data_IF_470055018173
#
_entry.id   IF_470055018173
#
_cell.length_a   1.000
_cell.length_b   1.000
_cell.length_c   1.000
_cell.angle_alpha   90.00
_cell.angle_beta   90.00
_cell.angle_gamma   90.00
#
_symmetry.space_group_name_H-M   'P 1'
#
loop_
_entity.id
_entity.type
_entity.pdbx_description
1 polymer ?
#
# COMPACT_ATOMS: atom_id res chain seq x y z
N UNK A 1 -13.00 -11.40 -2.43
CA UNK A 1 -12.23 -11.94 -1.73
C UNK A 1 -12.72 -12.64 -0.24
N UNK A 2 -12.58 -14.23 -0.99
CA UNK A 2 -12.40 -15.33 0.11
C UNK A 2 -12.05 -15.70 0.99
N UNK A 3 -11.91 -15.28 2.61
CA UNK A 3 -10.20 -15.73 3.88
C UNK A 3 -10.67 -16.18 4.63
N UNK A 4 -10.36 -16.96 5.12
CA UNK A 4 -10.67 -17.69 6.69
C UNK A 4 -11.84 -18.71 6.67
N UNK A 5 -12.51 -18.27 5.79
CA UNK A 5 -13.80 -20.05 6.28
C UNK A 5 -13.58 -21.42 6.11
N UNK A 6 -13.90 -21.89 7.03
CA UNK A 6 -13.45 -23.55 7.32
C UNK A 6 -14.98 -23.95 7.32
N UNK A 7 -15.21 -25.14 6.11
CA UNK A 7 -16.41 -26.52 6.21
C UNK A 7 -15.53 -27.26 6.24
N UNK A 8 -16.35 -28.46 6.35
CA UNK A 8 -15.53 -29.72 5.93
C UNK A 8 -16.03 -29.91 4.22
N UNK A 9 -16.87 -29.22 3.41
CA UNK A 9 -17.60 -29.09 2.19
C UNK A 9 -17.93 -27.46 1.99
N UNK A 10 -16.88 -26.76 1.00
CA UNK A 10 -17.38 -25.75 0.73
C UNK A 10 -17.12 -24.68 1.45
N UNK A 11 -15.69 -25.08 2.38
CA UNK A 11 -14.46 -24.24 2.74
C UNK A 11 -14.54 -22.45 2.51
N UNK A 12 -14.12 -22.33 1.31
CA UNK A 12 -14.28 -21.28 -0.15
C UNK A 12 -15.65 -20.86 -0.09
N UNK A 13 -15.82 -22.08 -1.77
CA UNK A 13 -17.28 -21.93 -2.61
C UNK A 13 -17.66 -23.09 -2.48
N UNK A 14 -19.02 -23.58 -2.66
CA UNK A 14 -19.58 -24.75 -2.78
C UNK A 14 -20.16 -24.49 -4.39
N UNK A 15 -19.76 -25.23 -5.24
CA UNK A 15 -20.33 -24.77 -6.68
C UNK A 15 -21.26 -26.32 -7.16
N UNK A 16 -22.51 -25.88 -7.01
CA UNK A 16 -23.98 -27.05 -7.35
C UNK A 16 -24.57 -26.44 -8.68
N UNK A 17 -23.87 -25.41 -9.22
CA UNK A 17 -24.34 -24.97 -10.69
C UNK A 17 -23.12 -24.35 -11.65
N UNK A 18 -23.17 -23.69 -12.45
CA UNK A 18 -22.22 -23.10 -13.34
C UNK A 18 -21.76 -21.71 -12.54
N UNK A 19 -20.00 -21.89 -12.25
CA UNK A 19 -19.52 -20.54 -12.22
C UNK A 19 -18.53 -20.20 -12.60
N UNK A 20 -18.64 -18.73 -13.06
CA UNK A 20 -17.78 -17.89 -13.60
C UNK A 20 -16.88 -17.37 -12.47
N UNK A 21 -15.46 -17.01 -12.51
CA UNK A 21 -14.81 -16.65 -11.53
C UNK A 21 -13.51 -15.90 -12.32
N UNK A 22 -12.67 -14.50 -11.56
CA UNK A 22 -12.13 -14.09 -12.03
C UNK A 22 -11.80 -13.02 -10.87
N UNK A 23 -10.52 -12.71 -10.81
CA UNK A 23 -9.63 -11.27 -10.28
C UNK A 23 -10.34 -11.40 -8.80
N UNK A 24 -10.26 -12.79 -8.21
CA UNK A 24 -10.75 -13.59 -6.93
C UNK A 24 -9.17 -13.96 -6.09
N UNK A 25 -9.32 -13.45 -4.87
CA UNK A 25 -8.76 -13.96 -3.79
C UNK A 25 -9.03 -15.00 -3.54
N UNK A 26 -8.81 -16.05 -2.85
CA UNK A 26 -9.33 -17.18 -2.34
C UNK A 26 -8.49 -17.91 -1.58
N UNK A 27 -8.03 -17.55 0.15
CA UNK A 27 -7.57 -18.06 0.90
C UNK A 27 -8.02 -18.77 2.04
N UNK A 28 -7.87 -20.17 1.94
CA UNK A 28 -8.41 -21.01 2.45
C UNK A 28 -8.52 -21.67 3.97
N UNK A 29 -9.81 -21.43 5.03
CA UNK A 29 -9.03 -21.25 6.66
C UNK A 29 -8.57 -22.88 7.01
N UNK A 30 -8.75 -22.71 8.23
CA UNK A 30 -8.56 -24.30 8.66
C UNK A 30 -8.73 -25.96 7.98
N UNK A 31 -9.95 -25.62 7.19
CA UNK A 31 -10.31 -26.80 6.74
C UNK A 31 -11.21 -26.64 5.42
N UNK A 32 -11.65 -27.31 4.68
CA UNK A 32 -11.94 -27.37 3.21
C UNK A 32 -10.97 -26.90 1.83
N UNK A 33 -11.27 -27.08 0.87
CA UNK A 33 -10.62 -25.95 -0.37
C UNK A 33 -11.79 -24.74 -0.56
N UNK A 34 -11.09 -24.17 -1.16
CA UNK A 34 -11.39 -22.64 -1.71
C UNK A 34 -12.51 -23.06 -2.45
N UNK A 35 -12.00 -23.95 -3.81
CA UNK A 35 -13.00 -24.10 -4.73
C UNK A 35 -14.12 -25.67 -4.39
N UNK A 36 -14.70 -26.17 -4.26
CA UNK A 36 -15.74 -27.38 -4.04
C UNK A 36 -16.82 -27.42 -4.80
N UNK A 37 -16.18 -28.59 -5.65
CA UNK A 37 -17.71 -28.72 -6.75
C UNK A 37 -18.24 -30.32 -6.60
N UNK A 38 -19.67 -30.06 -6.61
CA UNK A 38 -20.33 -31.56 -6.35
C UNK A 38 -20.77 -31.64 -7.84
N UNK A 39 -20.46 -32.96 -7.72
CA UNK A 39 -21.12 -33.38 -8.98
C UNK A 39 -20.60 -32.74 -10.45
N UNK A 40 -20.67 -33.33 -11.57
CA UNK A 40 -20.56 -32.24 -12.67
C UNK A 40 -20.89 -31.52 -12.76
N UNK A 41 -20.13 -30.34 -12.27
CA UNK A 41 -20.06 -28.67 -12.27
C UNK A 41 -19.17 -28.10 -13.57
N UNK A 42 -19.78 -26.72 -14.19
CA UNK A 42 -18.71 -26.29 -14.81
C UNK A 42 -17.63 -25.20 -13.73
N UNK A 43 -16.81 -25.09 -13.84
CA UNK A 43 -16.02 -23.57 -13.44
C UNK A 43 -15.40 -23.53 -14.56
N UNK A 44 -15.57 -21.87 -14.84
CA UNK A 44 -14.92 -21.53 -15.91
C UNK A 44 -14.16 -20.48 -14.94
N UNK A 45 -12.72 -20.25 -15.30
CA UNK A 45 -11.90 -19.01 -14.52
C UNK A 45 -11.97 -18.05 -15.94
N UNK A 46 -12.04 -17.03 -15.57
CA UNK A 46 -11.70 -15.62 -16.40
C UNK A 46 -10.67 -15.50 -15.62
N UNK A 47 -9.79 -15.64 -15.45
CA UNK A 47 -8.24 -15.23 -15.14
C UNK A 47 -8.19 -14.59 -13.80
N UNK A 48 -6.87 -13.82 -13.88
CA UNK A 48 -6.23 -13.61 -12.44
C UNK A 48 -7.19 -13.68 -10.90
N UNK A 49 -7.03 -15.00 -10.78
CA UNK A 49 -7.73 -15.29 -9.61
C UNK A 49 -6.28 -16.06 -8.80
N UNK A 50 -6.48 -15.60 -7.44
CA UNK A 50 -5.39 -16.02 -6.31
C UNK A 50 -5.86 -17.34 -5.79
N UNK A 51 -5.16 -18.21 -5.19
CA UNK A 51 -5.61 -19.33 -4.21
C UNK A 51 -4.23 -19.68 -3.43
N UNK A 52 -4.93 -20.18 -2.42
CA UNK A 52 -3.71 -20.78 -1.44
C UNK A 52 -3.58 -22.07 -1.79
N UNK A 53 -4.31 -22.53 -2.56
CA UNK A 53 -4.63 -24.29 -2.64
C UNK A 53 -4.48 -24.67 -4.63
N UNK A 54 -4.45 -26.03 -4.98
CA UNK A 54 -4.63 -25.94 -5.91
C UNK A 54 -5.84 -25.05 -7.05
N UNK A 55 -7.03 -24.59 -6.28
CA UNK A 55 -7.86 -24.22 -6.74
C UNK A 55 -8.76 -25.18 -7.46
N UNK A 56 -8.67 -26.78 -6.81
CA UNK A 56 -9.21 -27.62 -7.37
C UNK A 56 -9.36 -28.01 -8.90
N UNK A 57 -8.03 -27.79 -9.30
CA UNK A 57 -7.88 -27.18 -10.96
C UNK A 57 -8.52 -26.91 -11.78
N UNK A 58 -9.39 -26.13 -11.25
CA UNK A 58 -10.43 -24.92 -12.07
C UNK A 58 -9.67 -24.04 -12.42
N UNK A 59 -8.76 -23.41 -11.95
CA UNK A 59 -8.53 -22.05 -12.25
C UNK A 59 -7.02 -22.19 -12.96
N UNK A 60 -7.49 -22.12 -14.47
CA UNK A 60 -6.34 -22.20 -15.73
C UNK A 60 -6.54 -20.90 -16.60
N UNK A 61 -6.99 -19.90 -16.17
CA UNK A 61 -7.40 -18.68 -16.41
C UNK A 61 -5.69 -18.20 -16.58
N UNK A 62 -5.80 -16.96 -17.45
CA UNK A 62 -4.86 -15.89 -18.04
C UNK A 62 -4.46 -15.41 -16.61
N UNK A 63 -3.24 -15.81 -15.99
CA UNK A 63 -2.88 -14.44 -14.43
C UNK A 63 -2.75 -15.51 -13.47
N UNK A 64 -3.88 -16.66 -13.08
CA UNK A 64 -4.23 -17.45 -12.25
C UNK A 64 -2.74 -17.84 -11.31
N UNK A 65 -3.02 -17.51 -10.26
CA UNK A 65 -2.19 -17.83 -9.12
C UNK A 65 -3.01 -18.88 -8.24
N UNK A 66 -2.65 -20.05 -8.16
CA UNK A 66 -2.15 -21.67 -7.33
C UNK A 66 -1.55 -21.52 -6.66
N UNK A 67 -1.60 -22.75 -5.44
CA UNK A 67 -0.73 -22.91 -4.19
C UNK A 67 -0.18 -21.89 -3.72
N UNK A 68 -0.52 -20.94 -3.72
CA UNK A 68 0.20 -19.27 -3.59
C UNK A 68 -0.34 -18.64 -2.58
N UNK A 69 0.44 -18.33 -1.31
CA UNK A 69 -0.24 -18.00 -0.03
C UNK A 69 -0.63 -16.37 -0.40
N UNK A 70 -1.89 -15.75 -0.32
CA UNK A 70 -2.05 -14.47 -0.58
C UNK A 70 -1.56 -13.37 0.48
N UNK A 71 -0.98 -13.66 1.63
CA UNK A 71 -0.68 -12.39 2.81
C UNK A 71 -1.68 -11.59 2.83
N UNK A 72 -2.65 -12.10 3.43
CA UNK A 72 -3.48 -10.77 3.89
C UNK A 72 -3.44 -10.36 5.56
N UNK A 73 -3.96 -9.12 5.67
CA UNK A 73 -4.24 -8.48 6.99
C UNK A 73 -5.60 -9.19 7.21
N UNK A 74 -5.88 -9.08 8.53
CA UNK A 74 -7.59 -9.90 9.12
C UNK A 74 -8.20 -8.53 8.64
N UNK A 75 -9.30 -9.04 8.85
CA UNK A 75 -10.79 -9.22 8.38
C UNK A 75 -11.08 -7.65 9.33
N UNK A 76 -10.83 -6.44 8.87
CA UNK A 76 -11.05 -5.17 9.93
C UNK A 76 -11.43 -4.28 9.09
N UNK A 77 -11.78 -2.77 9.81
CA UNK A 77 -12.12 -1.48 9.31
C UNK A 77 -10.57 -1.19 8.54
N UNK A 78 -10.25 -1.11 7.49
CA UNK A 78 -9.02 -0.34 6.94
C UNK A 78 -9.53 0.52 5.81
N UNK A 79 -10.08 1.19 6.53
CA UNK A 79 -11.19 2.42 5.58
C UNK A 79 -12.54 1.90 4.78
N UNK A 80 -13.23 2.98 4.46
CA UNK A 80 -14.45 2.65 3.97
C UNK A 80 -15.66 2.21 4.72
N UNK A 81 -16.74 2.20 3.63
CA UNK A 81 -18.12 1.46 4.65
C UNK A 81 -17.98 -0.02 4.70
N UNK A 82 -17.16 -0.99 4.20
CA UNK A 82 -17.59 -2.16 4.78
C UNK A 82 -16.00 -2.74 5.33
N UNK A 83 -15.87 -3.70 6.22
CA UNK A 83 -14.89 -4.50 6.69
C UNK A 83 -14.26 -4.97 5.24
N UNK A 84 -12.72 -5.01 4.73
CA UNK A 84 -11.90 -5.72 3.92
C UNK A 84 -10.79 -6.05 4.65
N UNK A 85 -10.01 -7.51 3.76
CA UNK A 85 -8.64 -7.62 4.03
C UNK A 85 -7.77 -6.91 3.43
N UNK A 86 -6.66 -6.38 4.02
CA UNK A 86 -5.66 -5.77 3.29
C UNK A 86 -4.49 -6.51 2.87
N UNK A 87 -3.84 -6.24 1.78
CA UNK A 87 -3.57 -6.66 1.40
C UNK A 87 -1.94 -6.78 2.11
N UNK A 88 -0.75 -7.75 2.53
CA UNK A 88 0.19 -7.38 3.36
C UNK A 88 1.56 -6.83 2.53
N UNK A 89 2.83 -6.16 3.06
CA UNK A 89 4.11 -6.12 2.05
C UNK A 89 4.41 -7.48 1.66
N UNK A 90 4.62 -7.29 -0.19
CA UNK A 90 4.97 -9.08 -0.96
C UNK A 90 3.80 -9.56 -1.10
N UNK A 91 2.45 -8.88 -0.85
CA UNK A 91 1.42 -10.43 -1.42
C UNK A 91 1.38 -10.40 -2.94
N UNK A 92 1.10 -11.48 -3.15
CA UNK A 92 1.38 -11.90 -4.77
C UNK A 92 0.19 -11.18 -5.45
N UNK A 93 -0.87 -10.62 -4.57
CA UNK A 93 -1.77 -9.76 -5.21
C UNK A 93 -1.87 -8.74 -5.73
N UNK A 94 -0.51 -7.94 -5.59
CA UNK A 94 -0.23 -6.74 -5.79
C UNK A 94 -0.14 -6.72 -7.19
N UNK A 95 -0.34 -5.52 -7.76
CA UNK A 95 -0.32 -5.29 -9.40
C UNK A 95 -0.39 -6.55 -10.06
N UNK A 96 -1.08 -7.66 -10.12
CA UNK A 96 -1.48 -9.04 -10.16
C UNK A 96 -2.42 -8.77 -10.80
N UNK A 97 -3.85 -7.84 -10.81
CA UNK A 97 -4.94 -8.31 -11.56
C UNK A 97 -5.31 -8.28 -12.73
N UNK A 98 -6.00 -8.13 -13.68
CA UNK A 98 -5.98 -8.21 -15.36
C UNK A 98 -5.80 -6.63 -15.59
N UNK A 99 -4.92 -6.67 -16.65
CA UNK A 99 -4.11 -5.62 -17.31
C UNK A 99 -5.22 -4.77 -18.39
N UNK A 100 -5.54 -5.44 -18.57
CA UNK A 100 -6.86 -5.16 -20.19
C UNK A 100 -8.06 -4.89 -18.89
N UNK A 101 -8.01 -4.59 -17.62
CA UNK A 101 -9.89 -4.16 -17.10
C UNK A 101 -10.01 -2.81 -17.77
N UNK A 102 -11.11 -2.76 -19.02
CA UNK A 102 -11.72 -1.65 -18.93
C UNK A 102 -12.73 -1.24 -19.09
N UNK A 103 -13.91 -0.04 -18.95
CA UNK A 103 -12.76 0.92 -17.85
C UNK A 103 -12.58 0.34 -16.34
N UNK A 104 -11.58 0.76 -15.62
CA UNK A 104 -11.31 -0.17 -14.07
C UNK A 104 -12.54 0.78 -13.47
N UNK A 105 -12.91 0.22 -12.23
CA UNK A 105 -13.72 1.02 -11.14
C UNK A 105 -12.65 2.16 -10.47
N UNK A 106 -13.41 3.01 -10.31
CA UNK A 106 -12.72 4.44 -10.11
C UNK A 106 -12.20 4.19 -8.87
N UNK A 107 -12.46 3.11 -7.73
CA UNK A 107 -12.02 2.61 -6.10
C UNK A 107 -12.40 1.52 -6.02
N UNK A 108 -11.27 0.97 -5.18
CA UNK A 108 -11.76 -0.39 -4.83
C UNK A 108 -13.11 -0.19 -3.48
N UNK A 109 -12.85 -1.34 -2.88
CA UNK A 109 -14.38 -1.31 -2.13
C UNK A 109 -14.62 -0.45 -0.97
N UNK A 110 -13.58 0.34 -0.24
CA UNK A 110 -13.57 0.82 0.08
C UNK A 110 -14.20 2.65 -0.01
N UNK A 111 -14.10 2.44 -1.31
CA UNK A 111 -14.96 3.83 -2.42
C UNK A 111 -13.84 5.29 -2.34
N UNK A 112 -14.54 6.26 -2.42
CA UNK A 112 -13.73 7.24 -2.50
C UNK A 112 -12.48 7.97 -2.10
N UNK A 113 -11.25 7.64 -2.30
CA UNK A 113 -9.83 8.27 -1.83
C UNK A 113 -8.92 7.13 -2.21
N UNK A 114 -9.37 5.91 -2.17
CA UNK A 114 -8.64 4.62 -1.89
C UNK A 114 -9.43 4.17 -3.95
N UNK A 115 -8.47 4.73 -4.69
CA UNK A 115 -8.04 4.54 -6.79
C UNK A 115 -7.81 3.11 -6.62
N UNK A 116 -8.44 2.28 -7.48
CA UNK A 116 -8.40 0.67 -7.65
C UNK A 116 -7.54 0.74 -8.72
N UNK A 117 -7.24 1.75 -9.24
CA UNK A 117 -5.95 1.63 -9.93
C UNK A 117 -4.62 2.42 -9.71
N UNK A 118 -3.57 1.50 -9.09
CA UNK A 118 -2.04 2.17 -8.78
C UNK A 118 -1.39 1.81 -9.38
N UNK A 119 0.04 2.45 -9.36
CA UNK A 119 0.96 1.95 -10.22
C UNK A 119 0.87 1.06 -11.20
N UNK A 120 -0.08 1.56 -11.95
CA UNK A 120 -0.44 1.57 -13.43
C UNK A 120 -1.34 0.18 -13.73
N UNK A 121 -1.61 -0.74 -12.21
CA UNK A 121 -2.19 -2.00 -12.48
C UNK A 121 -3.40 -2.23 -11.65
N UNK A 122 -3.85 -3.16 -11.34
CA UNK A 122 -5.00 -3.19 -10.57
C UNK A 122 -4.02 -4.39 -9.53
N UNK A 123 -4.86 -4.53 -7.98
CA UNK A 123 -4.57 -5.46 -7.82
C UNK A 123 -5.60 -6.52 -7.56
N UNK A 124 -5.24 -7.78 -7.51
CA UNK A 124 -6.16 -9.40 -7.26
C UNK A 124 -7.35 -9.11 -6.08
N UNK A 125 -8.53 -9.16 -6.14
CA UNK A 125 -9.62 -9.00 -5.09
C UNK A 125 -10.45 -7.62 -4.82
N UNK A 126 -10.62 -7.56 -3.53
CA UNK A 126 -11.37 -6.06 -3.11
C UNK A 126 -10.86 -5.08 -2.71
N UNK A 127 -9.53 -4.71 -2.46
CA UNK A 127 -8.61 -4.13 -2.06
C UNK A 127 -7.19 -4.03 -2.65
N UNK A 128 -7.34 -2.45 -3.02
CA UNK A 128 -5.93 -2.16 -3.61
C UNK A 128 -5.26 -1.26 -3.24
N UNK A 129 -3.71 -1.54 -2.70
CA UNK A 129 -2.90 -1.54 -2.32
C UNK A 129 -2.62 0.22 -2.85
N UNK A 130 -3.25 1.00 -2.08
CA UNK A 130 -2.39 2.63 -1.85
C UNK A 130 -1.15 2.77 -2.27
N UNK A 131 -0.39 3.47 -3.47
CA UNK A 131 1.16 3.87 -2.87
C UNK A 131 0.99 4.38 -1.34
N UNK A 132 1.82 4.11 -0.50
CA UNK A 132 1.65 4.79 0.65
C UNK A 132 2.10 5.85 0.36
N UNK A 133 1.30 7.08 0.46
CA UNK A 133 1.79 8.37 0.46
C UNK A 133 2.36 7.80 1.85
N UNK A 134 3.28 7.14 2.56
CA UNK A 134 4.29 8.24 3.38
C UNK A 134 4.99 9.30 3.51
N UNK A 135 3.20 10.13 3.52
CA UNK A 135 3.82 11.40 3.87
C UNK A 135 4.73 11.11 4.89
N UNK A 136 6.09 11.66 4.46
CA UNK A 136 7.60 11.79 5.79
C UNK A 136 6.84 13.01 6.55
N UNK A 137 6.27 13.07 7.94
CA UNK A 137 6.16 13.66 8.74
C UNK A 137 7.29 14.85 9.33
N UNK A 138 7.60 15.80 8.45
CA UNK A 138 8.38 16.59 8.76
C UNK A 138 7.97 17.57 10.18
N UNK A 139 8.55 17.91 11.30
CA UNK A 139 8.16 19.00 12.20
C UNK A 139 9.81 19.71 12.25
N UNK A 140 9.77 21.03 12.34
CA UNK A 140 10.72 21.65 12.44
C UNK A 140 10.66 22.69 13.51
N UNK A 141 11.78 22.97 14.62
CA UNK A 141 11.75 24.23 15.52
C UNK A 141 12.81 25.02 15.49
N UNK A 142 12.88 26.28 15.92
CA UNK A 142 14.10 27.26 14.91
C UNK A 142 14.74 27.47 16.66
N UNK A 143 15.72 27.77 17.16
CA UNK A 143 16.40 28.62 17.86
C UNK A 143 17.59 28.99 18.04
N UNK A 144 18.18 30.15 18.67
CA UNK A 144 19.28 31.15 18.42
C UNK A 144 20.52 29.87 19.45
N UNK A 145 21.67 29.52 18.23
CA UNK A 145 22.28 29.16 19.11
C UNK A 145 23.63 29.99 18.92
N UNK A 146 24.60 30.57 20.07
CA UNK A 146 25.49 31.60 19.73
C UNK A 146 25.45 32.32 18.99
N UNK A 147 23.78 33.11 18.56
CA UNK A 147 23.44 34.26 17.81
C UNK A 147 23.31 34.08 16.49
N UNK A 148 23.56 32.31 15.88
CA UNK A 148 22.83 31.62 14.80
C UNK A 148 21.81 31.39 14.92
N UNK A 149 21.01 31.42 13.77
CA UNK A 149 19.76 30.79 13.96
C UNK A 149 20.05 29.41 13.58
N UNK A 150 19.57 28.29 14.37
CA UNK A 150 19.75 26.86 14.13
C UNK A 150 17.79 26.42 13.92
N UNK A 151 17.93 25.25 13.16
CA UNK A 151 16.70 24.70 12.79
C UNK A 151 17.09 23.16 13.24
N UNK A 152 16.41 22.68 14.19
CA UNK A 152 15.81 21.27 14.37
C UNK A 152 14.86 20.58 13.99
N UNK A 153 15.22 19.68 12.55
CA UNK A 153 14.13 19.04 11.91
C UNK A 153 13.81 18.02 13.01
N UNK A 154 12.47 17.39 12.56
CA UNK A 154 12.38 15.31 13.00
C UNK A 154 11.52 15.13 12.03
N UNK A 155 11.48 14.14 11.64
CA UNK A 155 10.53 13.38 10.76
C UNK A 155 10.28 11.79 11.00
N UNK A 156 9.43 11.21 10.58
CA UNK A 156 8.64 10.11 10.56
C UNK A 156 8.32 9.49 9.24
N UNK A 157 8.45 8.36 8.66
CA UNK A 157 7.76 7.61 7.78
C UNK A 157 8.98 7.24 6.40
N UNK A 158 10.10 8.58 6.30
CA UNK A 158 11.03 8.02 5.78
C UNK A 158 11.65 6.46 5.51
N UNK A 159 11.42 5.98 4.46
CA UNK A 159 12.24 4.46 4.03
C UNK A 159 13.29 4.24 4.05
N UNK A 160 14.10 4.92 2.98
CA UNK A 160 14.95 4.66 2.34
C UNK A 160 16.80 5.24 3.45
N UNK A 161 17.84 4.49 3.22
CA UNK A 161 18.66 4.44 3.90
C UNK A 161 19.16 5.81 4.60
N UNK A 162 19.30 6.91 3.41
CA UNK A 162 19.61 8.13 3.34
C UNK A 162 18.47 9.18 3.10
N UNK A 163 18.35 10.78 3.45
CA UNK A 163 17.12 11.05 3.07
C UNK A 163 17.71 13.00 2.85
N UNK A 164 17.39 13.19 1.94
CA UNK A 164 18.05 14.47 1.08
C UNK A 164 16.87 15.76 1.90
N UNK A 165 17.76 16.76 2.91
CA UNK A 165 17.36 17.14 3.37
C UNK A 165 17.31 19.14 2.86
N UNK A 166 16.01 19.20 1.87
CA UNK A 166 15.78 20.45 1.67
C UNK A 166 15.78 21.48 2.55
N UNK A 167 16.27 23.22 2.10
CA UNK A 167 15.89 24.61 2.55
C UNK A 167 15.57 25.28 1.65
N UNK A 168 14.48 25.88 1.80
CA UNK A 168 13.95 27.05 0.34
C UNK A 168 14.08 26.61 -1.12
N UNK A 169 13.76 24.89 -1.41
CA UNK A 169 13.82 23.81 -2.43
C UNK A 169 15.33 23.77 -2.58
N UNK A 170 16.40 23.92 -2.30
CA UNK A 170 17.48 23.39 -2.30
C UNK A 170 17.64 22.30 -1.32
N UNK A 171 18.69 21.62 -1.86
CA UNK A 171 19.19 20.13 -0.86
C UNK A 171 20.34 20.30 -0.21
N UNK A 172 20.61 20.46 1.00
CA UNK A 172 21.56 21.18 1.82
C UNK A 172 22.00 20.17 2.22
N UNK A 173 21.77 18.99 2.29
CA UNK A 173 22.55 17.77 2.89
C UNK A 173 21.46 16.00 2.43
N UNK A 174 22.62 15.40 2.03
CA UNK A 174 22.01 13.87 2.07
C UNK A 174 22.41 13.50 3.42
N UNK A 175 22.11 13.38 4.01
CA UNK A 175 22.01 12.31 5.63
C UNK A 175 21.30 10.75 5.84
N UNK A 176 21.83 10.15 6.43
CA UNK A 176 21.72 8.45 6.95
C UNK A 176 19.83 8.89 7.58
N UNK A 177 19.15 8.22 7.55
CA UNK A 177 17.72 8.30 8.10
C UNK A 177 17.71 7.68 9.49
N UNK A 178 18.04 8.66 10.00
CA UNK A 178 18.15 8.66 11.81
C UNK A 178 16.91 9.84 12.17
N UNK A 179 15.72 9.66 11.63
CA UNK A 179 14.77 10.87 11.78
C UNK A 179 14.90 12.03 12.32
N UNK A 180 16.14 12.66 12.41
CA UNK A 180 16.61 13.95 12.98
C UNK A 180 17.72 14.46 12.20
N UNK A 181 17.43 16.02 12.12
CA UNK A 181 18.89 16.62 11.75
C UNK A 181 18.81 18.21 12.47
N UNK A 182 20.12 18.81 12.83
CA UNK A 182 20.51 20.08 12.67
C UNK A 182 21.03 21.22 11.58
N UNK A 183 20.01 22.02 11.16
CA UNK A 183 20.78 22.83 10.31
C UNK A 183 20.94 24.13 11.44
N UNK A 184 22.26 24.25 11.09
CA UNK A 184 22.71 25.66 11.64
C UNK A 184 23.13 26.65 10.29
N UNK A 185 22.35 27.65 10.40
CA UNK A 185 21.96 27.95 8.95
C UNK A 185 23.52 28.78 8.38
N UNK A 186 23.66 29.15 9.32
CA UNK A 186 25.30 30.20 9.39
C UNK A 186 24.58 31.72 9.49
N UNK A 187 23.50 32.26 9.45
CA UNK A 187 22.80 33.60 9.49
C UNK A 187 22.37 33.60 10.80
N UNK A 188 22.03 35.44 11.04
CA UNK A 188 22.06 35.68 12.50
C UNK A 188 20.90 36.49 11.97
N UNK A 189 19.73 37.17 13.33
CA UNK A 189 18.73 38.18 12.70
C UNK A 189 17.61 37.43 12.12
N UNK A 190 16.95 38.09 12.04
CA UNK A 190 15.46 38.04 11.16
C UNK A 190 15.46 37.11 10.16
N UNK A 191 14.98 35.86 9.93
CA UNK A 191 15.07 34.88 8.74
C UNK A 191 13.86 34.10 8.70
N UNK A 192 13.66 33.84 7.96
CA UNK A 192 12.59 32.78 7.22
C UNK A 192 12.69 31.14 6.02
N UNK A 193 13.08 30.33 6.49
CA UNK A 193 13.57 28.87 6.06
C UNK A 193 12.02 28.35 5.86
N UNK A 194 11.99 27.26 4.75
CA UNK A 194 11.12 26.91 4.18
C UNK A 194 11.89 25.36 3.87
N UNK A 195 11.43 23.93 4.57
CA UNK A 195 12.09 22.69 4.63
C UNK A 195 11.27 21.59 4.42
N UNK A 196 11.85 20.52 3.53
CA UNK A 196 11.13 19.37 3.01
C UNK A 196 11.99 18.51 3.21
N UNK A 197 11.76 17.04 4.36
CA UNK A 197 12.74 16.02 3.80
C UNK A 197 12.49 14.88 2.75
N UNK A 198 12.97 14.41 1.96
CA UNK A 198 12.95 13.60 0.59
C UNK A 198 13.41 12.33 1.41
N UNK A 199 13.15 11.24 0.58
CA UNK A 199 14.09 10.31 0.03
C UNK A 199 14.75 10.23 -0.37
N UNK A 200 16.37 9.72 -0.67
CA UNK A 200 17.49 10.22 -1.13
C UNK A 200 17.46 10.43 -2.60
N UNK A 201 17.61 11.07 -3.58
CA UNK A 201 17.42 11.32 -5.09
C UNK A 201 16.49 10.94 -5.71
N UNK A 202 14.98 11.20 -4.56
CA UNK A 202 13.89 10.71 -5.25
C UNK A 202 12.97 12.32 -5.07
N UNK A 203 11.55 12.58 -5.97
CA UNK A 203 10.33 13.58 -5.52
C UNK A 203 9.36 13.25 -4.52
N UNK A 204 9.54 11.78 -3.81
CA UNK A 204 9.20 11.21 -2.62
C UNK A 204 9.60 12.34 -1.59
N UNK A 205 8.25 13.26 -0.69
CA UNK A 205 8.99 13.98 0.18
C UNK A 205 7.91 14.47 1.53
N UNK A 206 8.13 15.45 2.49
CA UNK A 206 7.67 15.43 3.55
C UNK A 206 6.71 16.71 2.91
N UNK A 207 5.74 17.01 4.16
CA UNK A 207 5.14 18.14 4.35
C UNK A 207 6.03 19.29 4.40
N UNK A 208 5.71 20.78 3.96
CA UNK A 208 6.55 21.82 3.79
C UNK A 208 6.78 22.16 5.19
N UNK A 209 7.76 22.67 6.13
CA UNK A 209 7.70 23.16 7.22
C UNK A 209 8.38 24.98 6.91
N UNK A 210 7.64 26.21 7.68
CA UNK A 210 8.48 27.07 7.38
C UNK A 210 8.72 27.45 8.87
N UNK A 211 10.19 27.79 9.59
CA UNK A 211 10.40 28.36 10.36
C UNK A 211 10.66 29.78 10.29
N UNK A 212 10.28 30.51 11.20
CA UNK A 212 10.49 32.44 11.40
C UNK A 212 11.43 32.39 12.51
N UNK A 213 12.07 33.18 12.26
CA UNK A 213 13.26 33.79 13.40
C UNK A 213 13.04 35.33 13.31
N UNK A 214 12.48 35.78 14.22
CA UNK A 214 12.22 37.29 14.79
C UNK A 214 13.67 38.03 15.88
N UNK A 215 13.45 39.17 15.55
CA UNK A 215 14.42 39.46 16.33
C UNK A 215 15.04 39.30 17.92
#
# INVERSE_FOLDING_TARGET
TLSDNSASIGGGILVAGPLEIGTTILDRGDSGANIDSFGEVTVTSLGYNLSSDDGSGHLTGPGDQINTAPLLGPLQNNGGPTFTHSLLPGSPAIDAGDPNFTPPPFFDQRGPGFNRVVNGRIDIGSFEVQTQTVAIDLRASGRKVGGINTVRLTWTGATSNNVDVNRNGVVIATVPNTGSYIDSTGDSGRARYSYKVCEAGTSTCSNEVTVRFRH
#
